data_IF_463515601180
#
_entry.id   IF_463515601180
#
_cell.length_a   1.000
_cell.length_b   1.000
_cell.length_c   1.000
_cell.angle_alpha   90.00
_cell.angle_beta   90.00
_cell.angle_gamma   90.00
#
_symmetry.space_group_name_H-M   'P 1'
#
loop_
_entity.id
_entity.type
_entity.pdbx_description
1 polymer ?
#
# COMPACT_ATOMS: atom_id res chain seq x y z
N UNK A 1 -30.58 -3.15 -20.55
CA UNK A 1 -29.67 -2.49 -19.38
C UNK A 1 -29.65 -3.13 -18.76
N UNK A 2 -27.61 -3.24 -18.66
CA UNK A 2 -26.73 -3.38 -17.59
C UNK A 2 -26.34 -2.96 -16.63
N UNK A 3 -27.27 -2.97 -15.41
CA UNK A 3 -26.48 -2.34 -13.93
C UNK A 3 -25.23 -2.64 -13.40
N UNK A 4 -24.11 -2.43 -13.37
CA UNK A 4 -23.29 -2.27 -12.69
C UNK A 4 -22.75 -1.91 -11.51
N UNK A 5 -23.48 -3.42 -10.64
CA UNK A 5 -22.80 -3.67 -9.24
C UNK A 5 -21.54 -3.43 -8.72
N UNK A 6 -21.57 -1.78 -8.47
CA UNK A 6 -19.87 -2.10 -7.83
C UNK A 6 -20.17 -2.17 -6.15
N UNK A 7 -19.68 -3.10 -6.00
CA UNK A 7 -20.01 -3.55 -4.67
C UNK A 7 -18.56 -3.22 -3.66
N UNK A 8 -19.01 -1.73 -3.07
CA UNK A 8 -17.88 -1.15 -2.21
C UNK A 8 -18.19 -1.80 -1.04
N UNK A 9 -17.00 -2.57 -1.17
CA UNK A 9 -16.32 -3.43 0.37
C UNK A 9 -15.70 -2.48 1.09
N UNK A 10 -16.41 -2.79 2.61
CA UNK A 10 -16.17 -1.51 3.24
C UNK A 10 -14.52 -1.49 3.15
N UNK A 11 -13.60 -0.36 3.12
CA UNK A 11 -12.33 -0.16 3.33
C UNK A 11 -11.52 -0.65 4.42
N UNK A 12 -11.48 -1.31 5.02
CA UNK A 12 -10.37 -1.22 6.70
C UNK A 12 -10.20 0.20 6.14
N UNK A 13 -10.64 1.26 6.98
CA UNK A 13 -9.50 2.41 6.72
C UNK A 13 -7.97 2.22 7.31
N UNK A 14 -7.26 2.97 6.48
CA UNK A 14 -5.85 2.64 6.47
C UNK A 14 -5.72 3.87 7.90
N UNK A 15 -5.33 2.87 8.93
CA UNK A 15 -4.45 3.83 9.57
C UNK A 15 -3.34 3.54 10.08
N UNK A 16 -2.58 4.70 9.82
CA UNK A 16 -0.68 4.69 9.92
C UNK A 16 -0.31 4.54 11.23
N UNK A 17 -0.91 4.54 12.04
CA UNK A 17 -0.42 4.18 13.54
C UNK A 17 -0.52 2.96 13.92
N UNK A 18 -0.71 2.25 12.86
CA UNK A 18 -0.44 0.64 13.46
C UNK A 18 0.24 -0.22 12.03
N UNK A 19 1.13 -1.43 12.34
CA UNK A 19 1.83 -2.54 11.12
C UNK A 19 1.44 -2.60 10.15
N UNK A 20 2.02 -2.70 9.14
CA UNK A 20 1.50 -2.67 7.63
C UNK A 20 2.56 -3.46 6.95
N UNK A 21 2.27 -4.40 5.99
CA UNK A 21 3.19 -5.09 5.08
C UNK A 21 2.81 -5.29 3.62
N UNK A 22 3.02 -5.49 2.56
CA UNK A 22 2.91 -6.01 1.77
C UNK A 22 2.31 -7.03 1.63
N UNK A 23 1.23 -7.21 0.89
CA UNK A 23 0.18 -8.99 0.49
C UNK A 23 1.21 -9.86 0.14
N UNK A 24 1.15 -10.85 0.46
CA UNK A 24 2.42 -11.82 0.03
C UNK A 24 2.11 -12.19 -1.50
N UNK A 25 0.53 -11.79 -2.16
CA UNK A 25 1.02 -12.37 -3.39
C UNK A 25 0.85 -10.43 -4.61
N UNK A 26 1.28 -9.56 -3.94
CA UNK A 26 2.00 -9.06 -4.51
C UNK A 26 3.42 -8.69 -5.08
N UNK A 27 3.80 -8.76 -6.41
CA UNK A 27 5.04 -8.30 -6.98
C UNK A 27 5.09 -7.05 -7.34
N UNK A 28 6.72 -6.55 -6.42
CA UNK A 28 7.18 -5.27 -6.85
C UNK A 28 7.86 -5.02 -8.16
N UNK A 29 7.94 -4.48 -8.83
CA UNK A 29 8.62 -4.28 -10.33
C UNK A 29 9.44 -2.92 -10.26
N UNK A 30 10.57 -2.70 -9.59
CA UNK A 30 10.97 -1.37 -9.45
C UNK A 30 10.97 -1.09 -11.09
N UNK A 31 11.25 0.37 -11.41
CA UNK A 31 11.28 1.40 -12.50
C UNK A 31 11.65 2.54 -12.52
N UNK A 32 13.22 3.10 -12.99
CA UNK A 32 13.72 4.63 -12.96
C UNK A 32 12.53 5.22 -12.44
N UNK A 33 11.32 5.16 -12.63
CA UNK A 33 10.43 6.25 -12.34
C UNK A 33 9.29 6.24 -10.80
N UNK A 34 9.70 4.96 -10.67
CA UNK A 34 8.93 4.08 -9.73
C UNK A 34 8.92 2.73 -8.98
N UNK A 35 7.76 2.17 -9.28
CA UNK A 35 7.25 0.81 -9.59
C UNK A 35 6.28 0.31 -10.23
N UNK A 36 6.35 -0.39 -10.55
CA UNK A 36 4.28 -1.38 -11.22
C UNK A 36 4.12 -2.48 -9.83
N UNK A 37 2.90 -2.59 -9.29
CA UNK A 37 2.53 -3.50 -8.28
C UNK A 37 1.81 -4.76 -8.53
N UNK A 38 1.68 -5.86 -8.89
CA UNK A 38 0.97 -6.57 -9.29
C UNK A 38 0.36 -7.46 -8.05
N UNK A 39 -1.27 -7.76 -7.89
CA UNK A 39 -1.43 -8.61 -7.08
C UNK A 39 -2.01 -10.00 -8.05
N UNK A 40 -0.99 -10.98 -7.34
CA UNK A 40 -1.76 -11.97 -8.58
C UNK A 40 -3.29 -12.66 -7.98
N UNK A 41 -3.78 -12.65 -6.67
CA UNK A 41 -5.05 -13.00 -6.29
C UNK A 41 -6.14 -12.09 -7.21
N UNK A 42 -5.72 -10.90 -7.11
CA UNK A 42 -7.18 -9.93 -7.36
C UNK A 42 -6.67 -9.19 -8.66
N UNK A 43 -5.58 -9.69 -9.47
CA UNK A 43 -5.26 -9.32 -10.79
C UNK A 43 -5.12 -7.64 -10.90
N UNK A 44 -5.24 -7.36 -9.77
CA UNK A 44 -4.87 -5.57 -10.05
C UNK A 44 -3.97 -5.00 -10.24
N UNK A 45 -3.39 -4.21 -10.63
CA UNK A 45 -1.92 -3.59 -11.20
C UNK A 45 -1.99 -1.78 -10.46
N UNK A 46 -1.24 -1.48 -9.64
CA UNK A 46 -1.12 0.06 -9.67
C UNK A 46 0.59 0.48 -9.44
N UNK A 47 0.12 1.68 -9.77
CA UNK A 47 1.50 2.54 -10.32
C UNK A 47 1.96 3.48 -9.05
N UNK A 48 3.47 3.09 -8.89
CA UNK A 48 3.91 3.87 -8.02
C UNK A 48 4.67 5.51 -8.94
N UNK A 49 4.88 6.38 -8.99
CA UNK A 49 5.25 7.31 -9.48
C UNK A 49 6.53 8.00 -9.26
N UNK A 50 6.82 7.47 -7.90
CA UNK A 50 8.15 8.43 -6.88
C UNK A 50 8.92 7.04 -6.41
N UNK A 51 10.17 6.99 -6.73
CA UNK A 51 11.08 6.15 -5.98
C UNK A 51 10.40 6.15 -4.49
N UNK A 52 10.83 7.45 -3.80
CA UNK A 52 10.51 7.38 -2.24
C UNK A 52 9.30 6.55 -1.99
N UNK A 53 8.10 7.03 -2.52
CA UNK A 53 7.29 5.72 -2.14
C UNK A 53 7.62 4.33 -2.05
N UNK A 54 8.10 3.80 -3.02
CA UNK A 54 8.73 2.55 -3.62
C UNK A 54 9.70 2.34 -2.47
N UNK A 55 10.01 2.96 -1.63
CA UNK A 55 11.13 2.88 -0.73
C UNK A 55 10.52 2.72 0.48
N UNK A 56 9.20 3.17 1.02
CA UNK A 56 8.55 3.05 2.25
C UNK A 56 7.86 1.90 1.43
N UNK A 57 7.06 1.97 0.82
CA UNK A 57 6.08 0.06 0.26
C UNK A 57 7.02 -1.22 0.46
N UNK A 58 8.68 -1.22 0.24
CA UNK A 58 9.55 -2.26 0.67
C UNK A 58 10.01 -2.15 1.83
N UNK A 59 10.06 -1.24 2.66
CA UNK A 59 10.24 -1.35 3.96
C UNK A 59 9.09 -1.24 4.75
N UNK A 60 7.82 -0.80 5.06
CA UNK A 60 6.88 -0.71 5.49
C UNK A 60 6.60 -2.05 6.65
N UNK A 61 6.86 -3.30 6.33
CA UNK A 61 7.10 -4.47 7.28
C UNK A 61 8.49 -4.39 8.02
N UNK A 62 9.27 -3.75 8.27
CA UNK A 62 10.08 -3.50 8.93
C UNK A 62 9.93 -2.36 9.98
N UNK A 63 8.86 -1.75 10.53
CA UNK A 63 8.71 -0.95 10.71
C UNK A 63 7.31 -1.17 11.93
N UNK A 64 7.53 -0.11 12.64
CA UNK A 64 6.36 -0.54 13.71
C UNK A 64 4.80 0.19 13.32
N UNK A 65 4.87 1.15 12.01
CA UNK A 65 4.16 1.71 11.63
C UNK A 65 3.99 2.29 10.70
N UNK A 66 3.34 3.34 9.42
CA UNK A 66 3.58 3.21 8.42
C UNK A 66 4.14 5.43 8.60
N UNK A 67 3.58 5.48 9.12
CA UNK A 67 4.61 7.06 9.71
C UNK A 67 6.62 6.55 9.95
N UNK A 68 6.48 5.93 10.78
CA UNK A 68 8.39 5.72 10.66
C UNK A 68 8.67 4.87 9.97
N UNK A 69 7.81 4.15 8.69
CA UNK A 69 8.27 3.63 7.61
C UNK A 69 8.98 4.93 6.67
N UNK A 70 7.52 6.14 6.71
CA UNK A 70 7.84 7.49 5.72
C UNK A 70 9.14 8.13 6.54
N UNK A 71 9.27 7.98 8.02
CA UNK A 71 10.67 8.88 8.31
C UNK A 71 11.83 8.16 8.14
N UNK A 72 11.84 7.23 8.22
CA UNK A 72 12.99 6.34 7.50
C UNK A 72 13.16 6.41 6.43
N UNK A 73 12.56 6.93 5.26
CA UNK A 73 12.70 7.06 3.84
C UNK A 73 12.65 9.09 3.42
N UNK A 74 13.13 9.53 4.76
CA UNK A 74 13.53 10.55 4.77
C UNK A 74 12.18 11.61 4.66
N UNK A 75 11.32 10.90 4.85
CA UNK A 75 10.03 12.10 4.97
C UNK A 75 10.01 12.92 6.12
N UNK A 76 9.87 13.80 6.18
CA UNK A 76 9.46 14.83 7.43
C UNK A 76 7.95 14.83 7.75
N UNK A 77 7.24 14.82 9.24
CA UNK A 77 6.09 14.41 9.30
C UNK A 77 4.74 15.58 8.58
N UNK A 78 5.56 16.77 8.48
CA UNK A 78 4.95 17.86 7.66
C UNK A 78 4.72 17.40 5.98
N UNK A 79 5.01 16.44 5.60
CA UNK A 79 5.36 16.03 3.71
C UNK A 79 4.36 15.07 4.09
N UNK A 80 4.14 14.08 4.96
CA UNK A 80 3.81 12.88 4.99
C UNK A 80 2.76 12.04 4.65
N UNK A 81 1.55 13.56 4.51
CA UNK A 81 0.07 13.77 3.83
C UNK A 81 0.06 12.70 2.57
N UNK A 82 0.62 12.98 1.53
CA UNK A 82 0.20 12.98 0.22
C UNK A 82 0.55 11.02 0.54
N UNK A 83 1.76 11.13 1.28
CA UNK A 83 2.53 9.14 1.16
C UNK A 83 1.20 8.49 1.75
N UNK A 84 0.62 8.80 2.93
CA UNK A 84 -0.34 8.21 3.73
C UNK A 84 -1.24 7.98 3.02
N UNK A 85 -1.84 9.12 2.60
CA UNK A 85 -3.07 9.03 1.35
C UNK A 85 -3.17 7.93 0.09
N UNK A 86 -1.47 7.87 -0.62
CA UNK A 86 -1.59 6.34 -0.97
C UNK A 86 -1.25 5.43 -0.50
N UNK A 87 -0.31 4.94 0.37
CA UNK A 87 -0.62 4.00 1.33
C UNK A 87 -2.10 3.62 1.37
N UNK A 88 -3.04 4.35 1.73
CA UNK A 88 -4.20 3.76 1.96
C UNK A 88 -5.21 4.08 0.78
N UNK A 89 -4.65 4.03 -0.56
CA UNK A 89 -5.12 3.28 -2.04
C UNK A 89 -4.77 1.77 -1.96
N UNK A 90 -3.38 1.82 -1.58
CA UNK A 90 -2.55 0.83 -1.69
C UNK A 90 -3.02 -0.30 -1.11
N UNK A 91 -3.52 -0.14 0.45
CA UNK A 91 -4.41 -0.73 1.51
C UNK A 91 -5.63 -1.28 0.79
N UNK A 92 -6.45 -0.36 0.08
CA UNK A 92 -8.16 -0.23 -0.64
C UNK A 92 -7.77 -1.62 -1.44
N UNK A 93 -6.94 -1.61 -2.28
CA UNK A 93 -6.34 -2.39 -3.23
C UNK A 93 -5.98 -3.64 -2.93
N UNK A 94 -6.04 -4.06 -1.60
CA UNK A 94 -5.09 -4.91 -1.24
C UNK A 94 -3.65 -5.07 -1.44
N UNK A 95 -3.33 -4.05 -1.89
CA UNK A 95 -1.95 -3.78 -1.79
C UNK A 95 -0.93 -4.04 -0.66
N UNK A 96 -1.32 -3.93 -0.02
CA UNK A 96 -1.04 -3.63 1.62
C UNK A 96 -2.49 -4.33 2.61
N UNK A 97 -1.10 -4.94 3.21
CA UNK A 97 -2.44 -5.57 4.44
C UNK A 97 -1.90 -4.93 6.05
N UNK A 98 -2.61 -4.79 6.70
CA UNK A 98 -2.44 -4.86 8.02
C UNK A 98 -1.71 -6.02 9.16
N UNK A 99 -0.87 -5.81 9.79
CA UNK A 99 0.25 -6.97 10.28
C UNK A 99 -0.71 -7.25 11.05
N UNK A 100 -0.30 -9.62 10.80
CA UNK A 100 -1.47 -9.66 11.25
C UNK A 100 -2.69 -10.66 10.90
N UNK A 101 -3.23 -9.70 9.76
CA UNK A 101 -4.25 -10.30 8.94
C UNK A 101 -4.08 -11.43 8.53
N UNK A 102 -5.21 -12.47 8.29
CA UNK A 102 -4.71 -13.93 8.01
C UNK A 102 -5.56 -13.68 6.89
N UNK A 103 -4.81 -14.19 5.43
CA UNK A 103 -5.81 -14.38 4.15
C UNK A 103 -5.99 -15.15 4.38
N UNK A 104 -7.75 -15.16 4.57
CA UNK A 104 -9.10 -16.42 3.52
C UNK A 104 -8.67 -16.67 2.49
N UNK A 105 -7.54 -17.76 1.98
CA UNK A 105 -7.28 -18.70 0.62
C UNK A 105 -9.06 -18.44 -0.21
#
# INVERSE_FOLDING_TARGET
MRGLLTVSSPAVAFDPDVPWRLHHQVAVRPEPFGALLYHFGTRKLSFLKNTTIVAVVNSIGDHPDARSACRAAGIEDAQQAPYLHALGVLAQSKMLVKEGHRDSG
#
